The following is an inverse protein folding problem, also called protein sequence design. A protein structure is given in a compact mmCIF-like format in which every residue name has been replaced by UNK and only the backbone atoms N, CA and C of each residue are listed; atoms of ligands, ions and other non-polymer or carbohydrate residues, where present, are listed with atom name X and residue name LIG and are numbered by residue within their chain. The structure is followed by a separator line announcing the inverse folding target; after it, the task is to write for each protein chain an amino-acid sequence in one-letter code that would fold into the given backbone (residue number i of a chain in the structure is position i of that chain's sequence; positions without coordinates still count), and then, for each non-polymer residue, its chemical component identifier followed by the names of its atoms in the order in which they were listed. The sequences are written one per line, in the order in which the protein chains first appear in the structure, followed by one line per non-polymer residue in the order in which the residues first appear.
data_IF_982054435656
#
_entry.id   IF_982054435656
#
_cell.length_a   1.000
_cell.length_b   1.000
_cell.length_c   1.000
_cell.angle_alpha   90.00
_cell.angle_beta   90.00
_cell.angle_gamma   90.00
#
_symmetry.space_group_name_H-M   'P 1'
#
loop_
_entity.id
_entity.type
_entity.pdbx_description
1 polymer ?
#
# COMPACT_ATOMS: atom_id res chain seq x y z
N UNK A 1 0.72 35.78 0.83
CA UNK A 1 1.33 34.50 1.15
C UNK A 1 0.18 33.14 0.50
N UNK A 2 -0.19 32.84 -0.49
CA UNK A 2 -1.44 32.13 -0.98
C UNK A 2 -1.76 30.96 0.41
N UNK A 3 -2.96 31.17 0.64
CA UNK A 3 -3.41 30.13 1.51
C UNK A 3 -3.76 28.76 0.57
N UNK A 4 -2.62 27.60 1.04
CA UNK A 4 -3.22 26.60 0.41
C UNK A 4 -4.28 25.65 0.98
N UNK A 5 -4.88 24.69 -0.11
CA UNK A 5 -5.71 23.65 0.46
C UNK A 5 -5.56 22.77 1.45
N UNK A 6 -5.93 22.42 2.48
CA UNK A 6 -5.45 21.35 3.54
C UNK A 6 -5.66 19.86 2.94
N UNK A 7 -4.72 19.16 2.80
CA UNK A 7 -4.74 17.85 2.81
C UNK A 7 -6.03 17.02 3.10
N UNK A 8 -6.73 16.09 2.45
CA UNK A 8 -7.77 15.44 3.02
C UNK A 8 -7.79 14.97 3.80
N UNK A 9 -8.50 15.41 4.84
CA UNK A 9 -8.66 14.48 6.20
C UNK A 9 -7.79 14.81 7.50
N UNK A 10 -7.02 15.92 6.64
CA UNK A 10 -5.49 16.68 7.45
C UNK A 10 -5.57 17.76 7.67
N UNK A 11 -4.75 18.48 8.44
CA UNK A 11 -4.39 19.95 7.95
C UNK A 11 -2.93 20.08 7.61
N UNK A 12 -2.37 19.07 7.90
CA UNK A 12 -0.68 18.31 7.08
C UNK A 12 -0.77 17.59 6.29
N UNK A 13 0.23 17.44 4.91
CA UNK A 13 0.52 16.48 4.55
C UNK A 13 1.33 14.96 5.55
N UNK A 14 1.27 13.68 5.32
CA UNK A 14 1.88 12.88 5.98
C UNK A 14 2.70 11.92 4.60
N UNK A 15 4.27 12.51 4.15
CA UNK A 15 4.18 11.72 3.43
C UNK A 15 5.01 10.49 4.33
N UNK A 16 5.44 9.50 3.49
CA UNK A 16 5.78 8.13 4.76
C UNK A 16 7.32 7.68 3.90
N UNK A 17 7.86 8.65 3.41
CA UNK A 17 9.13 8.60 2.62
C UNK A 17 9.96 8.81 3.81
N UNK A 18 11.11 7.50 4.08
CA UNK A 18 11.99 8.31 4.87
C UNK A 18 12.84 9.43 4.89
N UNK A 19 13.31 9.90 5.72
CA UNK A 19 14.19 11.64 5.83
C UNK A 19 15.68 10.78 5.31
N UNK A 20 16.23 11.82 4.40
CA UNK A 20 17.59 11.42 4.39
C UNK A 20 18.43 10.85 4.96
N UNK A 21 18.60 11.46 5.68
CA UNK A 21 19.84 11.39 6.87
C UNK A 21 19.81 10.00 7.91
N UNK A 22 18.45 8.76 7.88
CA UNK A 22 18.39 8.08 7.99
C UNK A 22 17.83 6.84 6.94
N UNK A 23 17.80 7.14 5.83
CA UNK A 23 17.62 6.38 4.67
C UNK A 23 18.39 5.52 4.33
N UNK A 24 19.54 5.67 4.60
CA UNK A 24 20.53 4.60 4.04
C UNK A 24 20.69 3.11 5.25
N UNK A 25 20.86 3.86 6.60
CA UNK A 25 20.39 3.13 7.45
C UNK A 25 19.65 1.70 7.77
N UNK A 26 18.60 2.98 7.24
CA UNK A 26 16.90 1.89 7.13
C UNK A 26 17.32 1.12 5.68
N UNK A 27 17.88 1.06 4.45
CA UNK A 27 17.75 0.30 3.42
C UNK A 27 18.63 -0.44 4.25
N UNK A 28 20.13 -0.27 4.53
CA UNK A 28 20.96 -1.27 4.53
C UNK A 28 20.27 -2.80 5.75
N UNK A 29 19.25 -1.99 6.72
CA UNK A 29 18.77 -2.99 7.53
C UNK A 29 17.72 -3.93 6.87
N UNK A 30 17.10 -2.69 6.02
CA UNK A 30 15.87 -3.99 5.10
C UNK A 30 16.52 -4.78 4.02
N UNK A 31 17.60 -4.84 4.14
CA UNK A 31 18.10 -6.16 3.01
C UNK A 31 18.07 -6.89 3.90
N UNK A 32 18.28 -7.06 5.35
CA UNK A 32 18.19 -8.15 5.89
C UNK A 32 16.55 -9.00 6.35
N UNK A 33 15.70 -7.96 6.03
CA UNK A 33 14.63 -8.63 6.33
C UNK A 33 14.26 -9.31 4.94
N UNK A 34 13.21 -10.14 5.55
CA UNK A 34 12.46 -11.20 4.76
C UNK A 34 11.63 -9.95 3.26
N UNK A 35 11.83 -10.66 2.04
CA UNK A 35 11.79 -10.14 0.73
C UNK A 35 10.19 -10.65 0.44
N UNK A 36 9.65 -9.09 0.05
CA UNK A 36 8.08 -9.24 -0.44
C UNK A 36 8.05 -8.72 -1.59
N UNK A 37 7.93 -9.74 -2.79
CA UNK A 37 7.56 -9.04 -3.97
C UNK A 37 6.01 -7.98 -4.36
N UNK A 38 6.31 -7.20 -4.63
CA UNK A 38 5.08 -6.19 -5.11
C UNK A 38 4.42 -6.04 -6.74
N UNK A 39 3.52 -5.96 -6.75
CA UNK A 39 3.37 -6.01 -8.13
C UNK A 39 3.29 -4.68 -8.64
N UNK A 40 3.69 -4.13 -9.72
CA UNK A 40 3.85 -2.83 -10.38
C UNK A 40 2.73 -1.64 -9.86
N UNK A 41 1.37 -2.22 -9.72
CA UNK A 41 0.49 -1.07 -9.19
C UNK A 41 0.95 -1.22 -7.25
N UNK A 42 0.88 -2.08 -6.56
CA UNK A 42 1.73 -1.99 -5.52
C UNK A 42 2.72 -0.99 -4.90
N UNK A 43 3.68 -1.13 -5.68
CA UNK A 43 4.75 -0.20 -5.91
C UNK A 43 4.06 0.94 -6.27
N UNK A 44 3.43 1.34 -7.05
CA UNK A 44 2.71 2.43 -7.59
C UNK A 44 1.74 3.17 -5.89
N UNK A 45 1.36 2.74 -6.06
CA UNK A 45 0.63 2.78 -4.21
C UNK A 45 2.10 3.38 -3.07
N UNK A 46 2.62 2.49 -3.08
CA UNK A 46 3.90 2.85 -2.10
C UNK A 46 4.62 3.97 -2.26
N UNK A 47 4.62 4.49 -3.44
CA UNK A 47 5.34 5.46 -3.92
C UNK A 47 3.84 7.02 -3.35
N UNK A 48 3.13 6.70 -4.34
CA UNK A 48 1.62 7.43 -3.49
C UNK A 48 1.94 7.84 -1.97
N UNK A 49 1.99 6.78 -1.04
CA UNK A 49 2.00 6.82 0.03
C UNK A 49 3.49 7.23 0.70
N UNK A 50 4.69 6.98 -0.21
CA UNK A 50 5.86 7.93 0.08
C UNK A 50 5.89 9.54 0.18
N UNK A 51 5.58 9.99 -0.69
CA UNK A 51 4.71 11.10 -1.35
C UNK A 51 4.42 11.85 -0.59
N UNK A 52 3.14 11.42 0.41
CA UNK A 52 2.15 11.56 1.08
C UNK A 52 0.61 12.12 0.07
N UNK A 53 0.56 11.80 -1.53
CA UNK A 53 -0.49 12.10 -1.49
C UNK A 53 -2.04 10.85 -1.19
N UNK A 54 -1.61 10.19 -0.59
CA UNK A 54 -2.47 9.00 0.50
C UNK A 54 -2.48 9.44 1.83
N UNK A 55 -2.15 10.89 2.12
CA UNK A 55 -2.75 11.59 3.29
C UNK A 55 -4.38 11.42 3.38
N UNK A 56 -4.63 11.03 4.35
CA UNK A 56 -4.23 10.41 5.93
C UNK A 56 -3.40 9.17 6.33
N UNK A 57 -3.35 8.32 4.63
CA UNK A 57 -3.31 6.51 5.17
C UNK A 57 -1.95 6.56 5.42
N UNK A 58 -1.49 5.82 6.64
CA UNK A 58 -0.04 5.58 7.53
C UNK A 58 0.21 4.23 6.50
N UNK A 59 -0.31 3.36 5.62
CA UNK A 59 0.19 2.38 5.06
C UNK A 59 -0.91 1.71 4.26
N UNK A 60 -0.65 0.16 4.24
CA UNK A 60 -1.99 -0.73 3.73
C UNK A 60 -3.08 -0.91 4.31
N UNK A 61 -4.31 -1.04 4.37
CA UNK A 61 -5.46 -1.02 4.76
C UNK A 61 -5.96 -2.34 5.53
N UNK A 62 -6.41 -2.35 6.53
CA UNK A 62 -6.66 -3.86 7.35
C UNK A 62 -7.55 -4.26 6.69
N UNK A 63 -8.54 -4.97 7.02
CA UNK A 63 -10.06 -5.88 6.53
C UNK A 63 -11.01 -4.86 7.00
N UNK A 64 -11.45 -4.33 8.36
CA UNK A 64 -12.12 -3.18 8.21
C UNK A 64 -12.34 -2.01 7.14
N UNK A 65 -11.31 -1.07 6.99
CA UNK A 65 -10.66 -0.21 5.96
C UNK A 65 -11.37 -0.63 4.79
N UNK A 66 -10.46 -1.53 4.16
CA UNK A 66 -11.09 -2.50 3.09
C UNK A 66 -12.60 -2.70 2.60
N UNK A 67 -13.07 -3.26 3.62
CA UNK A 67 -14.69 -4.02 3.63
C UNK A 67 -15.40 -2.44 3.34
N UNK A 68 -14.77 -1.51 4.39
CA UNK A 68 -15.63 -0.11 4.44
C UNK A 68 -15.47 0.54 2.94
N UNK A 69 -14.32 0.75 2.98
CA UNK A 69 -13.85 1.25 0.97
C UNK A 69 -14.59 0.78 0.07
N UNK A 70 -15.05 -0.52 -0.03
CA UNK A 70 -16.00 -1.21 -0.57
C UNK A 70 -16.75 -1.09 -0.76
N UNK A 71 -17.82 -1.00 0.46
CA UNK A 71 -19.51 -0.79 0.81
C UNK A 71 -19.98 0.56 0.90
N UNK A 72 -18.88 1.61 1.79
CA UNK A 72 -19.48 3.08 1.69
C UNK A 72 -18.78 3.69 1.22
N UNK A 73 -17.59 3.67 0.41
CA UNK A 73 -16.95 4.83 -0.39
C UNK A 73 -16.10 5.16 1.08
N UNK A 74 -15.44 5.02 2.13
CA UNK A 74 -15.12 5.51 3.34
C UNK A 74 -14.13 4.61 4.18
N UNK A 75 -13.09 5.22 5.09
CA UNK A 75 -12.11 4.25 5.72
C UNK A 75 -12.91 3.75 7.03
N UNK A 76 -13.13 3.43 7.70
CA UNK A 76 -13.47 2.76 8.84
C UNK A 76 -13.78 3.98 9.56
N UNK A 77 -12.91 4.82 9.80
CA UNK A 77 -12.76 5.75 10.51
C UNK A 77 -13.79 7.23 10.07
N UNK A 78 -14.50 6.38 8.64
CA UNK A 78 -15.76 7.68 8.14
C UNK A 78 -14.85 8.88 6.81
N UNK A 79 -13.32 8.32 6.12
CA UNK A 79 -12.80 9.58 5.64
C UNK A 79 -12.94 8.69 4.33
N UNK A 80 -13.53 10.05 3.60
CA UNK A 80 -14.33 9.09 1.94
C UNK A 80 -12.97 8.83 1.53
N UNK A 81 -13.15 7.34 0.83
CA UNK A 81 -11.69 6.60 -0.02
C UNK A 81 -12.43 5.47 -0.88
N UNK A 82 -12.92 5.21 -1.73
CA UNK A 82 -13.28 4.60 -2.46
C UNK A 82 -13.01 3.70 -3.29
N UNK A 83 -11.42 3.65 -3.45
CA UNK A 83 -10.43 2.41 -3.74
C UNK A 83 -9.39 2.21 -3.12
N UNK A 84 -9.83 0.46 -2.43
CA UNK A 84 -9.16 0.30 -1.31
C UNK A 84 -7.31 0.05 -1.34
N UNK A 85 -6.88 0.33 -0.89
CA UNK A 85 -4.99 0.30 -0.82
C UNK A 85 -4.52 -1.02 0.04
N UNK A 86 -4.03 -1.71 -0.51
CA UNK A 86 -4.08 -2.82 -0.46
C UNK A 86 -2.37 -4.01 -0.92
N UNK A 87 -2.23 -4.26 -0.04
CA UNK A 87 -1.04 -5.31 -0.30
C UNK A 87 -1.12 -6.55 -0.50
N UNK A 88 -1.10 -7.32 -1.53
CA UNK A 88 -1.51 -9.16 -1.38
C UNK A 88 -0.24 -9.95 -1.14
N UNK A 89 -0.39 -10.88 -0.73
CA UNK A 89 0.83 -12.37 -0.72
C UNK A 89 0.35 -13.49 -1.65
N UNK A 90 0.63 -14.45 -1.70
CA UNK A 90 0.34 -15.98 -1.41
C UNK A 90 0.12 -16.82 -0.38
N UNK A 91 -0.57 -17.10 -0.22
CA UNK A 91 -0.85 -17.42 1.19
C UNK A 91 0.24 -18.54 2.20
N UNK A 92 1.27 -19.23 0.73
CA UNK A 92 2.49 -19.83 1.63
C UNK A 92 3.52 -18.76 1.96
N UNK A 93 3.36 -17.45 1.36
CA UNK A 93 4.61 -16.56 1.80
C UNK A 93 3.86 -16.00 3.02
N UNK A 94 2.70 -15.88 3.52
CA UNK A 94 1.75 -15.17 4.12
C UNK A 94 1.82 -16.27 5.65
N UNK A 95 1.97 -17.10 4.97
CA UNK A 95 2.51 -18.38 6.45
C UNK A 95 3.42 -18.06 6.99
N UNK A 96 4.21 -17.76 6.56
CA UNK A 96 5.95 -17.45 7.31
C UNK A 96 6.28 -16.16 7.38
N UNK A 97 5.46 -14.89 7.37
CA UNK A 97 5.31 -13.78 8.01
C UNK A 97 3.84 -13.55 9.16
N UNK A 98 5.21 -13.63 10.31
CA UNK A 98 4.46 -13.03 11.32
C UNK A 98 3.49 -11.87 11.65
N UNK A 99 2.90 -11.44 12.36
CA UNK A 99 1.93 -10.59 12.84
C UNK A 99 2.99 -9.46 13.76
N UNK A 100 3.58 -8.25 13.66
CA UNK A 100 4.39 -7.25 14.42
C UNK A 100 6.08 -7.61 13.47
N UNK A 101 5.98 -8.77 12.39
CA UNK A 101 6.50 -8.40 11.90
C UNK A 101 7.46 -7.47 10.92
N UNK A 102 8.75 -6.99 10.42
CA UNK A 102 8.79 -6.15 9.33
C UNK A 102 9.18 -6.56 8.03
N UNK A 103 8.72 -6.09 7.20
CA UNK A 103 9.00 -6.88 5.98
C UNK A 103 9.71 -6.14 4.73
N UNK A 104 10.50 -6.47 3.77
CA UNK A 104 10.99 -5.34 2.46
C UNK A 104 10.28 -5.57 1.78
N UNK A 105 10.51 -4.53 1.07
CA UNK A 105 9.14 -4.05 -0.18
C UNK A 105 9.71 -4.15 -1.26
N UNK A 106 9.85 -5.29 -1.95
CA UNK A 106 10.22 -5.06 -3.27
C UNK A 106 9.66 -5.07 -4.82
N UNK A 107 10.18 -4.88 -5.95
CA UNK A 107 9.84 -4.09 -7.18
C UNK A 107 10.04 -5.64 -7.97
N UNK A 108 9.68 -5.56 -8.91
CA UNK A 108 9.95 -6.43 -9.81
C UNK A 108 11.47 -6.87 -10.28
N UNK A 109 12.04 -5.86 -10.26
CA UNK A 109 13.77 -5.87 -10.52
C UNK A 109 14.64 -6.51 -9.59
N UNK A 110 13.90 -6.59 -8.01
CA UNK A 110 14.21 -7.05 -6.92
C UNK A 110 14.73 -5.90 -6.02
N UNK A 111 14.41 -4.27 -6.18
CA UNK A 111 15.30 -3.30 -5.95
C UNK A 111 14.31 -3.43 -4.57
N UNK A 112 14.82 -3.10 -3.41
CA UNK A 112 14.16 -2.36 -2.15
C UNK A 112 13.35 -1.02 -2.45
N UNK A 113 11.80 -0.94 -2.04
CA UNK A 113 11.52 0.28 -2.17
C UNK A 113 10.61 0.37 -1.28
N UNK A 114 10.67 0.09 0.53
CA UNK A 114 10.62 0.39 1.28
C UNK A 114 10.23 -0.79 2.65
N UNK A 115 9.60 -0.91 3.46
CA UNK A 115 9.33 -1.72 5.04
C UNK A 115 7.89 -1.67 5.22
N UNK A 116 7.25 -2.49 5.30
CA UNK A 116 5.82 -2.61 6.17
C UNK A 116 6.28 -3.26 7.27
N UNK A 117 5.48 -2.79 8.02
CA UNK A 117 5.46 -3.52 9.71
C UNK A 117 4.02 -4.06 9.54
N UNK A 118 3.53 -5.40 9.90
CA UNK A 118 2.60 -6.29 9.63
C UNK A 118 1.55 -6.28 10.74
N UNK A 119 0.76 -5.63 10.43
CA UNK A 119 -0.41 -5.65 11.83
C UNK A 119 -1.09 -6.41 12.10
N UNK A 120 -1.67 -7.17 10.50
CA UNK A 120 -2.97 -7.66 10.32
C UNK A 120 -2.89 -8.39 8.90
N UNK A 121 -3.30 -10.09 9.05
CA UNK A 121 -3.30 -10.43 7.57
C UNK A 121 -4.61 -10.98 7.12
N UNK A 122 -5.67 -10.44 6.39
CA UNK A 122 -7.08 -11.14 6.06
C UNK A 122 -7.24 -11.72 4.76
N UNK A 123 -7.78 -12.69 4.46
CA UNK A 123 -8.15 -13.36 3.30
C UNK A 123 -8.62 -12.47 2.34
N UNK A 124 -8.51 -11.83 1.47
CA UNK A 124 -9.60 -10.88 0.40
C UNK A 124 -10.77 -11.41 0.06
N UNK A 125 -11.94 -11.55 -0.11
CA UNK A 125 -13.14 -11.61 -1.10
C UNK A 125 -12.88 -10.71 -2.78
N UNK A 126 -12.09 -11.35 -3.16
CA UNK A 126 -11.78 -10.42 -4.63
C UNK A 126 -13.20 -10.55 -5.21
N UNK A 127 -14.26 -10.97 -5.47
CA UNK A 127 -15.47 -10.57 -6.03
C UNK A 127 -16.13 -9.69 -5.37
N UNK A 128 -16.03 -9.69 -3.91
CA UNK A 128 -16.92 -8.75 -3.58
C UNK A 128 -16.56 -7.16 -3.68
N UNK A 129 -14.99 -7.15 -3.40
CA UNK A 129 -14.04 -6.08 -3.90
C UNK A 129 -14.81 -5.42 -5.25
N UNK A 130 -14.93 -6.54 -6.57
CA UNK A 130 -14.84 -6.22 -7.42
C UNK A 130 -16.44 -5.69 -7.93
N UNK A 131 -17.05 -6.42 -7.46
CA UNK A 131 -18.44 -6.06 -7.54
C UNK A 131 -18.95 -4.39 -6.85
N UNK A 132 -18.36 -4.54 -5.88
CA UNK A 132 -18.74 -2.71 -4.89
C UNK A 132 -17.95 -1.87 -5.01
N UNK A 133 -16.78 -2.11 -5.96
CA UNK A 133 -15.67 -1.17 -6.53
C UNK A 133 -16.41 -0.94 -7.92
N UNK A 134 -16.43 -1.93 -8.84
CA UNK A 134 -16.07 -1.70 -9.81
C UNK A 134 -17.56 -1.89 -10.63
N UNK A 135 -18.25 -2.34 -9.74
CA UNK A 135 -19.87 -2.70 -10.21
C UNK A 135 -19.71 -3.53 -10.93
N UNK A 136 -19.11 -4.58 -11.18
CA UNK A 136 -18.99 -5.74 -12.31
C UNK A 136 -18.08 -6.62 -11.58
N UNK A 137 -18.09 -7.92 -12.02
CA UNK A 137 -17.18 -9.33 -12.26
C UNK A 137 -16.48 -9.44 -13.48
N UNK A 138 -16.48 -8.76 -14.74
CA UNK A 138 -16.06 -9.40 -15.58
C UNK A 138 -14.49 -8.86 -15.85
N UNK A 139 -13.75 -9.78 -15.71
CA UNK A 139 -12.62 -10.05 -16.49
C UNK A 139 -11.83 -9.18 -17.62
N UNK A 140 -12.48 -8.84 -18.87
CA UNK A 140 -12.87 -7.87 -19.53
C UNK A 140 -12.37 -6.26 -18.83
N UNK A 141 -13.13 -5.70 -17.17
CA UNK A 141 -12.54 -4.70 -17.36
C UNK A 141 -11.76 -4.65 -16.18
N UNK A 142 -10.82 -3.83 -17.07
CA UNK A 142 -9.19 -4.03 -16.58
C UNK A 142 -9.04 -4.06 -14.39
N UNK A 143 -9.72 -3.09 -13.92
CA UNK A 143 -9.81 -3.01 -12.38
C UNK A 143 -10.15 -4.84 -11.74
N UNK A 144 -11.12 -5.24 -12.55
CA UNK A 144 -11.47 -6.54 -11.95
C UNK A 144 -10.25 -7.65 -12.54
N UNK A 145 -10.37 -7.62 -13.27
CA UNK A 145 -8.58 -7.90 -14.11
C UNK A 145 -7.42 -8.00 -12.68
N UNK A 146 -7.17 -6.65 -12.50
CA UNK A 146 -6.28 -6.59 -11.36
C UNK A 146 -6.42 -7.07 -10.45
N UNK A 147 -7.38 -6.73 -9.69
CA UNK A 147 -7.96 -7.32 -8.22
C UNK A 147 -7.98 -9.17 -8.38
N UNK A 148 -8.47 -9.25 -9.57
CA UNK A 148 -8.36 -11.08 -9.61
C UNK A 148 -6.91 -11.56 -9.94
N UNK A 149 -5.83 -10.99 -10.43
CA UNK A 149 -4.70 -11.55 -10.14
C UNK A 149 -3.95 -11.39 -8.87
N UNK A 150 -4.35 -10.70 -7.81
CA UNK A 150 -3.82 -10.04 -7.26
C UNK A 150 -3.79 -11.31 -5.85
N UNK A 151 -2.95 -11.33 -5.09
CA UNK A 151 -2.55 -12.51 -3.84
C UNK A 151 -3.88 -12.64 -2.93
N UNK A 152 -4.09 -13.96 -2.77
CA UNK A 152 -4.74 -14.51 -1.85
C UNK A 152 -5.07 -13.64 -0.51
N UNK A 153 -4.23 -13.21 0.08
CA UNK A 153 -3.76 -12.94 1.33
C UNK A 153 -3.19 -11.09 1.30
N UNK A 154 -3.89 -10.41 1.89
CA UNK A 154 -3.46 -8.92 2.09
C UNK A 154 -2.90 -8.99 3.34
N UNK A 155 -1.55 -8.06 3.45
CA UNK A 155 -0.68 -7.65 4.59
C UNK A 155 -1.43 -5.94 4.60
N UNK A 156 -1.68 -5.82 5.74
CA UNK A 156 -1.59 -4.45 6.53
C UNK A 156 -0.53 -4.56 7.87
N UNK A 157 -0.56 -2.58 7.64
CA UNK A 157 -0.01 -1.86 8.33
C UNK A 157 0.79 -1.07 7.85
N UNK A 158 1.27 -0.17 8.83
CA UNK A 158 2.25 1.08 8.42
C UNK A 158 3.56 0.60 7.52
N UNK A 159 3.49 1.70 6.47
CA UNK A 159 5.04 1.57 5.88
C UNK A 159 5.88 2.59 6.16
N UNK A 160 7.31 2.18 5.62
CA UNK A 160 8.25 3.05 5.77
C UNK A 160 8.72 3.33 3.81
N UNK A 161 9.18 4.64 3.25
CA UNK A 161 9.04 4.54 1.76
C UNK A 161 10.73 4.73 2.17
N UNK A 162 11.41 3.79 0.97
CA UNK A 162 13.01 4.15 1.48
C UNK A 162 13.30 4.57 -0.14
N UNK A 163 12.68 4.37 -0.90
CA UNK A 163 12.72 4.32 -2.54
C UNK A 163 11.78 5.48 -3.03
N UNK A 164 12.77 6.24 -4.18
CA UNK A 164 11.50 7.08 -4.87
C UNK A 164 11.63 6.32 -6.63
N UNK A 165 12.32 5.06 -6.86
CA UNK A 165 12.42 4.19 -8.24
C UNK A 165 13.56 6.13 -8.63
N UNK A 166 13.86 5.86 -10.40
CA UNK A 166 14.11 6.36 -11.34
C UNK A 166 13.11 7.74 -11.06
N UNK A 167 12.14 8.36 -10.47
CA UNK A 167 11.61 9.61 -10.04
C UNK A 167 11.90 10.92 -9.90
N UNK A 168 13.33 11.20 -9.03
CA UNK A 168 13.94 12.06 -8.57
C UNK A 168 15.23 11.69 -9.62
N UNK A 169 15.48 11.43 -10.35
CA UNK A 169 16.43 11.33 -11.45
C UNK A 169 15.46 12.11 -12.49
N UNK A 170 14.46 11.40 -12.88
CA UNK A 170 13.68 12.12 -14.15
C UNK A 170 13.20 13.36 -14.08
N UNK A 171 12.74 13.33 -12.59
CA UNK A 171 11.51 14.79 -12.19
C UNK A 171 12.28 15.43 -11.15
N UNK A 172 13.56 16.18 -10.78
CA UNK A 172 14.33 16.83 -10.48
C UNK A 172 13.31 17.75 -9.79
#
# INVERSE_FOLDING_TARGET
MARLIPPHGKSQLKPLIALEAGRSDALARAERLRKLPMSSREVSDLLMLGMGAYTPLTGFMGEADWRSCCLDMKTADGIFWPIPITLSCKSDLAAGITVGEEVALLDDTGTIFGTIEVTEKYTIDKAFECTHVYRTTDVAHAGVERVMQQGAINLAGPVIVLNEGHYSETYP
#
